data_IF_629441280638
#
_entry.id   IF_629441280638
#
_cell.length_a   1.000
_cell.length_b   1.000
_cell.length_c   1.000
_cell.angle_alpha   90.00
_cell.angle_beta   90.00
_cell.angle_gamma   90.00
#
_symmetry.space_group_name_H-M   'P 1'
#
loop_
_entity.id
_entity.type
_entity.pdbx_description
1 polymer ?
#
# COMPACT_ATOMS: atom_id res chain seq x y z
N UNK A 1 27.87 3.79 -3.45
CA UNK A 1 26.97 5.24 -3.58
C UNK A 1 26.49 4.99 -1.94
N UNK A 2 26.02 6.43 -1.71
CA UNK A 2 25.63 6.66 -0.16
C UNK A 2 24.20 6.72 -0.23
N UNK A 3 23.33 6.04 0.67
CA UNK A 3 21.96 5.55 0.53
C UNK A 3 21.50 6.05 2.16
N UNK A 4 20.96 6.99 2.22
CA UNK A 4 20.08 7.67 3.38
C UNK A 4 18.51 6.99 3.28
N UNK A 5 18.44 7.15 4.30
CA UNK A 5 16.98 6.27 5.21
C UNK A 5 16.26 7.37 6.59
N UNK A 6 15.85 8.20 5.94
CA UNK A 6 15.27 9.21 7.29
C UNK A 6 14.49 8.69 7.89
N UNK A 7 13.94 8.68 9.29
CA UNK A 7 12.45 8.45 10.21
C UNK A 7 11.64 8.46 9.45
N UNK A 8 10.15 8.26 9.04
CA UNK A 8 9.12 8.57 8.41
C UNK A 8 8.58 9.44 9.70
N UNK A 9 7.76 10.76 9.21
CA UNK A 9 7.31 11.42 9.95
C UNK A 9 6.22 11.93 9.85
N UNK A 10 5.61 11.22 8.87
CA UNK A 10 3.98 11.20 8.64
C UNK A 10 3.13 10.23 9.60
N UNK A 11 1.91 11.84 10.27
CA UNK A 11 1.28 10.39 11.58
C UNK A 11 0.73 9.30 11.16
N UNK A 12 1.38 8.16 12.43
CA UNK A 12 1.05 6.84 12.64
C UNK A 12 1.73 6.43 11.29
N UNK A 13 2.84 6.83 10.38
CA UNK A 13 4.10 5.83 10.11
C UNK A 13 5.28 5.60 10.75
N UNK A 14 5.02 4.17 10.93
CA UNK A 14 5.62 3.71 11.84
C UNK A 14 6.61 2.60 10.97
N UNK A 15 7.00 2.25 9.90
CA UNK A 15 7.60 1.81 8.96
C UNK A 15 9.01 2.01 8.66
N UNK A 16 9.64 1.83 7.89
CA UNK A 16 11.16 2.65 7.48
C UNK A 16 11.43 1.98 6.30
N UNK A 17 12.02 2.73 5.29
CA UNK A 17 12.77 2.48 4.47
C UNK A 17 13.56 0.74 3.91
N UNK A 18 14.17 0.86 5.04
CA UNK A 18 15.22 -0.47 4.89
C UNK A 18 15.45 -1.03 6.52
N UNK A 19 15.29 -2.27 6.27
CA UNK A 19 15.68 -3.39 7.26
C UNK A 19 16.91 -3.43 7.57
N UNK A 20 17.37 -3.87 9.00
CA UNK A 20 18.95 -4.41 8.99
C UNK A 20 19.35 -5.23 7.79
N UNK A 21 18.69 -6.29 7.24
CA UNK A 21 18.86 -7.31 6.83
C UNK A 21 19.66 -6.92 5.53
N UNK A 22 18.39 -5.91 4.83
CA UNK A 22 18.60 -5.12 3.57
C UNK A 22 19.82 -4.13 3.82
N UNK A 23 20.32 -3.61 4.91
CA UNK A 23 21.44 -2.46 4.85
C UNK A 23 22.63 -3.55 4.67
N UNK A 24 22.95 -4.90 5.69
CA UNK A 24 23.65 -5.62 5.26
C UNK A 24 23.96 -6.19 3.63
N UNK A 25 23.16 -5.97 3.43
CA UNK A 25 23.35 -6.82 1.71
C UNK A 25 23.70 -5.08 1.10
N UNK A 26 23.56 -4.31 1.32
CA UNK A 26 24.19 -3.32 0.89
C UNK A 26 25.60 -2.79 1.07
N UNK A 27 25.57 -2.87 2.59
CA UNK A 27 26.80 -2.76 2.71
C UNK A 27 28.04 -3.60 2.65
N UNK A 28 27.42 -4.53 2.51
CA UNK A 28 28.55 -6.71 2.00
C UNK A 28 29.15 -5.59 0.22
N UNK A 29 28.34 -5.05 -0.42
CA UNK A 29 28.12 -4.46 -1.83
C UNK A 29 29.71 -3.56 -1.97
N UNK A 30 29.95 -2.31 -0.79
CA UNK A 30 30.41 -1.22 -0.51
C UNK A 30 29.53 -0.14 -0.79
N UNK A 31 27.97 -0.38 -0.42
CA UNK A 31 27.78 1.01 -0.32
C UNK A 31 27.86 1.35 1.33
N UNK A 32 27.64 2.75 1.47
CA UNK A 32 27.50 3.31 2.45
C UNK A 32 25.88 3.49 3.10
N UNK A 33 25.63 3.44 4.22
CA UNK A 33 24.08 3.03 4.38
C UNK A 33 23.77 4.12 6.02
N UNK A 34 23.31 5.52 5.71
CA UNK A 34 22.77 5.93 6.72
C UNK A 34 21.61 5.89 6.85
N UNK A 35 21.11 5.55 8.80
CA UNK A 35 20.00 5.34 9.32
C UNK A 35 19.48 6.26 10.20
N UNK A 36 18.45 7.46 10.03
CA UNK A 36 18.42 8.17 11.11
C UNK A 36 17.76 7.62 12.13
N UNK A 37 18.86 7.91 13.41
CA UNK A 37 18.01 7.66 15.02
C UNK A 37 17.11 7.22 15.44
N UNK A 38 16.74 6.02 16.07
CA UNK A 38 15.56 5.34 15.93
C UNK A 38 14.39 5.30 14.80
N UNK A 39 14.97 5.48 13.60
CA UNK A 39 14.07 4.95 12.59
C UNK A 39 12.81 3.98 12.23
N UNK A 40 13.77 2.82 12.80
CA UNK A 40 13.15 1.53 12.60
C UNK A 40 12.84 1.26 13.92
N UNK A 41 12.88 2.07 15.21
CA UNK A 41 12.19 1.23 16.42
C UNK A 41 10.79 0.84 16.78
N UNK A 42 10.15 1.63 15.88
CA UNK A 42 8.58 1.75 15.82
C UNK A 42 8.46 0.15 15.11
N UNK A 43 8.84 0.04 13.96
CA UNK A 43 9.19 -1.43 13.70
C UNK A 43 9.70 -2.74 13.77
N UNK A 44 10.48 -2.43 15.68
CA UNK A 44 11.08 -3.43 15.85
C UNK A 44 12.56 -3.34 15.31
N UNK A 45 13.00 -2.54 14.79
CA UNK A 45 14.57 -2.88 14.51
C UNK A 45 15.13 -1.08 14.99
N UNK A 46 15.91 -1.76 16.29
CA UNK A 46 17.09 -0.74 16.99
C UNK A 46 18.26 -0.30 16.40
N UNK A 47 18.89 0.71 16.78
CA UNK A 47 20.05 1.20 16.18
C UNK A 47 21.39 0.03 16.18
N UNK A 48 21.34 -0.64 17.17
CA UNK A 48 22.42 -1.67 17.64
C UNK A 48 22.27 -2.87 15.93
N UNK A 49 21.02 -3.38 15.81
CA UNK A 49 20.87 -3.72 14.77
C UNK A 49 21.64 -3.85 13.32
N UNK A 50 21.45 -1.71 13.55
CA UNK A 50 21.54 -1.47 12.02
C UNK A 50 23.27 -0.84 12.06
N UNK A 51 23.87 -0.87 13.29
CA UNK A 51 24.80 -0.97 13.64
C UNK A 51 26.24 -2.08 13.33
N UNK A 52 25.31 -2.89 13.30
CA UNK A 52 25.81 -4.52 13.60
C UNK A 52 25.55 -5.26 11.99
N UNK A 53 25.15 -4.02 11.31
CA UNK A 53 24.29 -4.58 9.63
C UNK A 53 25.16 -3.40 8.65
N UNK A 54 25.94 -3.09 9.26
CA UNK A 54 27.24 -2.18 8.63
C UNK A 54 26.50 -0.53 8.44
N UNK A 55 25.30 -0.31 9.02
CA UNK A 55 25.05 1.56 8.64
C UNK A 55 25.56 2.12 9.78
N UNK A 56 25.84 3.48 9.70
CA UNK A 56 26.03 4.81 10.51
C UNK A 56 24.88 5.26 10.91
N UNK A 57 24.48 5.24 12.27
CA UNK A 57 23.75 5.89 12.50
C UNK A 57 23.51 7.75 12.58
N UNK A 58 22.71 8.38 12.00
CA UNK A 58 22.98 9.70 12.16
C UNK A 58 21.64 10.20 12.92
N UNK A 59 21.72 11.32 13.66
CA UNK A 59 20.91 12.25 14.50
C UNK A 59 19.85 12.79 14.18
N UNK A 60 20.23 13.18 12.77
CA UNK A 60 19.28 14.75 11.92
C UNK A 60 18.75 14.13 10.91
N UNK A 61 17.61 14.17 10.36
CA UNK A 61 17.28 14.27 8.81
C UNK A 61 17.92 14.51 7.74
N UNK A 62 18.40 16.06 8.55
CA UNK A 62 18.95 17.05 7.61
C UNK A 62 20.30 16.51 7.07
N UNK A 63 21.09 15.70 8.06
CA UNK A 63 22.41 15.35 7.37
C UNK A 63 21.94 14.09 6.39
N UNK A 64 21.11 13.39 6.76
CA UNK A 64 20.86 12.32 6.10
C UNK A 64 20.80 12.82 5.03
N UNK A 65 19.77 13.97 4.43
CA UNK A 65 19.79 14.57 2.94
C UNK A 65 20.65 15.38 2.40
N UNK A 66 21.64 15.63 3.36
CA UNK A 66 22.84 16.57 2.75
C UNK A 66 23.96 15.47 2.27
N UNK A 67 24.09 14.51 2.50
CA UNK A 67 25.14 13.05 2.29
C UNK A 67 24.77 12.58 1.43
N UNK A 68 23.62 12.08 1.32
CA UNK A 68 23.03 10.46 0.57
C UNK A 68 22.55 10.75 -0.81
N UNK A 69 23.13 9.94 -1.71
CA UNK A 69 23.45 10.17 -3.19
C UNK A 69 21.66 9.70 -3.35
N UNK A 70 20.57 8.84 -2.60
CA UNK A 70 19.73 8.01 -2.43
C UNK A 70 19.13 8.38 -1.93
N UNK A 71 17.68 8.85 -1.52
CA UNK A 71 17.00 8.64 -0.21
C UNK A 71 15.73 7.52 -0.42
N UNK A 72 15.93 6.87 0.52
CA UNK A 72 14.77 5.75 0.59
C UNK A 72 13.93 6.01 1.54
N UNK A 73 12.74 5.82 1.38
CA UNK A 73 11.34 5.76 2.06
C UNK A 73 10.22 5.20 2.14
N UNK A 74 9.14 5.17 3.02
CA UNK A 74 7.99 4.32 2.63
C UNK A 74 7.20 5.31 2.53
N UNK A 75 6.65 6.68 2.81
CA UNK A 75 6.10 7.29 2.23
C UNK A 75 6.59 8.27 1.61
N UNK A 76 5.56 9.32 0.77
CA UNK A 76 5.84 10.48 0.14
C UNK A 76 6.64 11.34 0.88
N UNK A 77 7.23 12.41 0.53
CA UNK A 77 7.93 13.15 1.30
C UNK A 77 6.98 14.34 1.68
N UNK A 78 6.87 14.86 3.16
CA UNK A 78 6.26 15.92 3.41
C UNK A 78 7.14 17.19 3.08
N UNK A 79 6.37 18.07 2.73
CA UNK A 79 6.74 19.88 2.86
C UNK A 79 8.09 19.88 3.41
N UNK A 80 8.78 19.80 4.83
CA UNK A 80 9.40 20.15 5.24
C UNK A 80 10.21 19.01 4.51
N UNK A 81 10.63 17.66 4.17
CA UNK A 81 11.76 16.83 3.95
C UNK A 81 11.57 17.52 2.07
N UNK A 82 10.94 17.49 1.55
CA UNK A 82 11.56 18.76 -0.02
C UNK A 82 12.30 19.03 -0.18
N UNK A 83 12.33 20.31 1.43
CA UNK A 83 13.09 21.47 0.93
C UNK A 83 14.53 20.96 1.49
N UNK A 84 14.89 19.55 1.89
CA UNK A 84 16.10 19.45 1.82
C UNK A 84 16.64 18.31 0.67
N UNK A 85 15.94 18.10 -0.07
CA UNK A 85 15.80 16.97 -1.31
C UNK A 85 16.81 17.92 -1.82
N UNK A 86 17.69 17.77 -2.87
CA UNK A 86 18.69 18.57 -3.27
C UNK A 86 18.77 17.83 -5.13
N UNK A 87 18.99 18.91 -5.74
CA UNK A 87 19.25 18.44 -7.60
C UNK A 87 20.16 17.20 -7.69
N UNK A 88 19.58 16.77 -8.24
CA UNK A 88 20.48 15.53 -9.01
C UNK A 88 20.77 14.12 -7.56
N UNK A 89 19.66 14.40 -6.48
CA UNK A 89 19.26 13.48 -5.82
C UNK A 89 18.42 12.39 -5.78
N UNK A 90 18.27 10.89 -5.86
CA UNK A 90 17.49 10.35 -6.17
C UNK A 90 16.77 10.03 -4.70
N UNK A 91 15.25 10.34 -4.79
CA UNK A 91 14.31 9.83 -4.52
C UNK A 91 13.28 8.30 -4.72
N UNK A 92 13.32 7.58 -3.65
CA UNK A 92 12.99 6.12 -3.98
C UNK A 92 12.17 5.80 -2.84
N UNK A 93 10.99 5.64 -3.69
CA UNK A 93 9.62 5.88 -2.21
C UNK A 93 8.46 5.48 -2.77
N UNK A 94 6.88 5.62 -2.19
CA UNK A 94 5.86 5.88 -2.74
C UNK A 94 5.72 7.31 -2.63
N UNK A 95 5.07 7.52 -3.89
CA UNK A 95 4.62 9.33 -3.94
C UNK A 95 3.39 9.90 -4.01
N UNK A 96 2.87 8.70 -4.64
CA UNK A 96 1.21 9.30 -5.18
C UNK A 96 0.91 10.51 -5.32
N UNK A 97 1.93 11.29 -6.62
CA UNK A 97 1.66 12.59 -6.99
C UNK A 97 0.72 12.70 -7.67
N UNK A 98 0.06 12.00 -8.18
CA UNK A 98 -1.44 12.35 -8.98
C UNK A 98 -2.27 12.92 -8.03
N UNK A 99 -2.46 12.93 -6.43
CA UNK A 99 -3.05 13.49 -5.78
C UNK A 99 -2.58 14.65 -4.90
N UNK A 100 -1.04 15.02 -4.64
CA UNK A 100 -0.45 15.91 -4.17
C UNK A 100 0.04 17.01 -5.35
N UNK A 101 -0.57 17.97 -5.66
CA UNK A 101 0.02 18.80 -6.36
C UNK A 101 1.13 19.42 -6.25
N UNK A 102 1.09 20.30 -4.47
CA UNK A 102 2.02 20.78 -3.63
C UNK A 102 2.93 20.55 -3.80
N UNK A 103 3.19 18.91 -3.44
CA UNK A 103 4.28 17.99 -3.66
C UNK A 103 5.17 17.31 -4.91
N UNK A 104 4.09 16.99 -5.91
CA UNK A 104 4.46 17.51 -7.18
C UNK A 104 5.42 18.86 -7.53
N UNK A 105 4.88 19.69 -7.22
CA UNK A 105 5.93 21.50 -7.91
C UNK A 105 6.82 21.01 -7.23
N UNK A 106 7.11 20.81 -5.79
CA UNK A 106 8.15 20.86 -4.87
C UNK A 106 8.71 19.89 -5.60
N UNK A 107 8.74 18.85 -5.87
CA UNK A 107 9.95 17.64 -6.52
C UNK A 107 10.36 18.07 -8.10
N UNK A 108 9.35 19.22 -8.93
CA UNK A 108 9.79 19.51 -9.84
C UNK A 108 10.91 20.40 -9.47
N UNK A 109 10.49 21.36 -8.85
CA UNK A 109 11.53 22.43 -8.44
C UNK A 109 12.88 22.39 -7.67
N UNK A 110 12.50 21.11 -7.06
CA UNK A 110 14.13 20.57 -6.23
C UNK A 110 15.09 19.99 -7.77
N UNK A 111 14.75 19.71 -8.94
CA UNK A 111 15.03 19.24 -10.23
C UNK A 111 16.18 17.60 -9.33
N UNK A 112 15.50 16.82 -8.52
CA UNK A 112 15.81 15.60 -7.96
C UNK A 112 15.73 14.72 -9.08
N UNK A 113 15.72 13.36 -8.85
CA UNK A 113 14.81 12.21 -9.52
C UNK A 113 14.42 11.90 -8.83
N UNK A 114 12.90 11.54 -9.10
CA UNK A 114 11.94 11.02 -8.48
C UNK A 114 11.45 9.16 -8.86
N UNK A 115 11.65 8.49 -8.54
CA UNK A 115 11.43 7.19 -8.70
C UNK A 115 10.14 6.16 -7.47
N UNK A 116 9.17 6.64 -8.19
CA UNK A 116 7.74 5.89 -7.54
C UNK A 116 8.00 4.87 -7.30
N UNK A 117 7.58 3.69 -6.02
CA UNK A 117 7.06 2.37 -6.02
C UNK A 117 6.16 2.36 -7.09
N UNK A 118 5.09 2.67 -6.58
CA UNK A 118 3.55 2.65 -7.38
C UNK A 118 3.57 1.77 -9.01
N UNK A 119 4.41 2.96 -9.36
CA UNK A 119 4.13 3.03 -10.99
C UNK A 119 5.59 2.00 -11.50
N UNK A 120 6.13 1.40 -10.54
CA UNK A 120 6.82 0.24 -11.39
C UNK A 120 6.32 -0.79 -11.61
N UNK A 121 6.67 -1.92 -12.60
CA UNK A 121 5.05 -2.74 -13.54
C UNK A 121 6.58 -3.69 -13.27
N UNK A 122 5.90 -5.01 -13.63
CA UNK A 122 6.53 -6.03 -14.01
C UNK A 122 6.01 -6.44 -15.77
N UNK A 123 6.70 -7.78 -16.23
CA UNK A 123 6.39 -8.20 -17.97
C UNK A 123 4.53 -8.24 -18.24
N UNK A 124 3.80 -8.21 -16.86
CA UNK A 124 2.66 -8.57 -16.89
C UNK A 124 1.69 -7.41 -16.76
N UNK A 125 2.37 -6.06 -16.52
CA UNK A 125 1.66 -4.70 -16.06
C UNK A 125 0.87 -4.91 -14.50
N UNK A 126 1.66 -5.69 -14.21
CA UNK A 126 1.25 -5.47 -12.22
C UNK A 126 2.60 -4.64 -11.85
N UNK A 127 1.85 -4.58 -10.51
CA UNK A 127 2.40 -3.15 -9.94
C UNK A 127 3.27 -3.98 -8.73
N UNK A 128 4.38 -4.60 -8.77
CA UNK A 128 5.50 -5.33 -7.94
C UNK A 128 5.59 -4.59 -6.44
N UNK A 129 6.37 -3.44 -6.78
CA UNK A 129 5.80 -2.41 -5.36
C UNK A 129 4.50 -2.07 -4.67
N UNK A 130 3.88 -2.05 -5.31
CA UNK A 130 2.75 -1.96 -4.83
C UNK A 130 1.86 -3.08 -4.07
N UNK A 131 1.77 -4.27 -4.36
CA UNK A 131 1.57 -5.91 -4.59
C UNK A 131 1.53 -6.02 -3.09
N UNK A 132 3.33 -5.74 -2.43
CA UNK A 132 3.55 -6.01 -0.79
C UNK A 132 2.32 -5.55 0.18
N UNK A 133 1.94 -4.39 -0.08
CA UNK A 133 1.17 -3.54 0.51
C UNK A 133 -0.49 -3.54 0.70
N UNK A 134 -0.44 -4.31 -0.42
CA UNK A 134 -1.77 -4.42 -0.80
C UNK A 134 -2.38 -5.95 -0.30
N UNK A 135 -1.20 -6.67 -0.52
CA UNK A 135 -1.39 -8.13 0.23
C UNK A 135 -1.75 -7.69 1.94
N UNK A 136 -0.52 -7.24 2.41
CA UNK A 136 -0.66 -6.71 4.42
C UNK A 136 -2.44 -6.31 4.27
N UNK A 137 -2.97 -5.12 3.33
CA UNK A 137 -4.16 -4.19 3.64
C UNK A 137 -5.23 -5.59 3.57
N UNK A 138 -4.82 -6.24 2.31
CA UNK A 138 -5.78 -7.59 2.47
C UNK A 138 -5.87 -8.62 3.59
N UNK A 139 -4.76 -9.11 4.07
CA UNK A 139 -4.86 -10.15 5.23
C UNK A 139 -5.65 -8.95 6.60
N UNK A 140 -5.16 -7.59 6.90
CA UNK A 140 -5.39 -7.04 7.99
C UNK A 140 -6.96 -6.93 7.80
N UNK A 141 -7.43 -6.62 6.45
CA UNK A 141 -9.02 -6.34 6.71
C UNK A 141 -10.17 -7.27 7.23
N UNK A 142 -9.06 -8.71 7.04
CA UNK A 142 -10.14 -10.26 7.57
C UNK A 142 -9.74 -9.85 9.21
N UNK A 143 -8.65 -9.46 9.73
CA UNK A 143 -8.06 -9.36 11.34
C UNK A 143 -8.93 -8.38 12.00
N UNK A 144 -8.86 -6.92 11.13
CA UNK A 144 -9.32 -5.78 11.81
C UNK A 144 -10.99 -6.35 11.86
N UNK A 145 -11.76 -6.53 10.95
CA UNK A 145 -12.92 -6.80 10.29
C UNK A 145 -13.44 -7.74 11.49
N UNK A 146 -13.07 -8.92 11.92
CA UNK A 146 -13.02 -10.52 12.69
C UNK A 146 -13.20 -9.46 14.33
N UNK A 147 -12.32 -8.42 14.86
CA UNK A 147 -11.86 -7.62 15.68
C UNK A 147 -13.59 -6.65 16.00
N UNK A 148 -13.46 -6.33 14.79
CA UNK A 148 -15.12 -5.25 15.05
C UNK A 148 -16.29 -6.07 14.99
N UNK A 149 -16.34 -7.27 14.53
CA UNK A 149 -17.33 -8.12 15.10
C UNK A 149 -18.30 -8.32 16.08
N UNK A 150 -16.48 -8.17 16.99
CA UNK A 150 -17.05 -8.44 18.40
C UNK A 150 -17.94 -7.51 19.31
N UNK A 151 -19.26 -7.87 20.08
CA UNK A 151 -19.55 -6.85 20.46
C UNK A 151 -19.13 -5.58 21.73
N UNK A 152 -18.26 -5.34 21.93
CA UNK A 152 -17.56 -4.53 22.79
C UNK A 152 -17.23 -3.79 21.56
N UNK A 153 -17.01 -3.82 20.48
CA UNK A 153 -16.61 -3.23 18.58
C UNK A 153 -17.97 -2.70 18.30
N UNK A 154 -19.44 -2.97 19.16
CA UNK A 154 -20.45 -2.57 18.36
C UNK A 154 -20.79 -3.54 17.35
N UNK A 155 -20.18 -4.72 17.18
CA UNK A 155 -20.81 -5.76 16.22
C UNK A 155 -21.53 -6.51 16.48
N UNK A 156 -21.77 -7.27 15.15
CA UNK A 156 -22.69 -8.74 16.13
C UNK A 156 -23.07 -9.36 17.07
N UNK A 157 -21.19 -9.34 17.33
CA UNK A 157 -21.57 -10.65 18.22
C UNK A 157 -21.27 -11.92 18.00
N UNK A 158 -19.84 -12.05 16.64
CA UNK A 158 -19.91 -13.19 16.07
C UNK A 158 -18.40 -13.75 15.96
N UNK A 159 -18.15 -14.76 16.18
CA UNK A 159 -16.84 -15.42 15.50
C UNK A 159 -17.32 -15.83 14.11
N UNK A 160 -16.26 -15.43 13.15
CA UNK A 160 -15.89 -15.60 11.63
C UNK A 160 -16.02 -17.37 11.52
N UNK A 161 -14.92 -17.71 12.58
CA UNK A 161 -15.21 -19.02 12.27
C UNK A 161 -15.86 -20.24 12.97
N UNK A 162 -17.05 -19.37 13.40
CA UNK A 162 -18.19 -20.26 14.59
C UNK A 162 -17.25 -20.71 15.44
N UNK A 163 -18.57 -21.55 15.61
CA UNK A 163 -18.46 -22.56 16.63
C UNK A 163 -18.54 -23.96 17.47
N UNK A 164 -18.12 -24.95 17.37
CA UNK A 164 -19.16 -26.18 17.94
C UNK A 164 -20.66 -26.06 17.66
N UNK A 165 -21.29 -26.21 16.84
CA UNK A 165 -22.64 -25.93 17.16
C UNK A 165 -23.51 -24.71 16.81
N UNK A 166 -22.42 -23.86 16.19
CA UNK A 166 -22.57 -22.45 15.72
C UNK A 166 -21.85 -22.08 14.45
N UNK A 167 -22.96 -21.26 13.84
CA UNK A 167 -22.19 -21.56 12.23
C UNK A 167 -21.17 -20.43 11.75
N UNK A 168 -20.40 -20.50 10.90
CA UNK A 168 -19.42 -19.43 10.53
C UNK A 168 -19.89 -18.34 10.01
N UNK A 169 -19.02 -17.21 10.10
CA UNK A 169 -19.71 -15.69 9.54
C UNK A 169 -19.67 -15.79 8.06
N UNK A 170 -20.44 -14.92 7.47
CA UNK A 170 -20.82 -14.91 6.00
C UNK A 170 -19.53 -13.89 5.55
N UNK A 171 -18.57 -13.42 4.99
CA UNK A 171 -17.27 -12.89 4.21
C UNK A 171 -17.84 -12.52 2.92
N UNK A 172 -18.11 -11.44 2.36
CA UNK A 172 -17.95 -10.52 0.92
C UNK A 172 -16.86 -10.09 0.54
N UNK A 173 -16.12 -10.19 -0.29
CA UNK A 173 -15.21 -9.91 -0.87
C UNK A 173 -15.17 -8.93 -1.71
N UNK A 174 -15.50 -7.40 -2.10
CA UNK A 174 -15.67 -6.86 -3.56
C UNK A 174 -14.37 -6.37 -3.97
N UNK A 175 -13.87 -7.13 -5.32
CA UNK A 175 -12.51 -7.34 -6.10
C UNK A 175 -11.49 -8.12 -5.82
N UNK A 176 -11.38 -9.16 -6.56
CA UNK A 176 -10.48 -10.44 -7.05
C UNK A 176 -8.98 -10.44 -6.93
N UNK A 177 -8.36 -8.86 -6.92
CA UNK A 177 -7.14 -8.39 -6.86
C UNK A 177 -6.42 -8.99 -6.04
N UNK A 178 -5.32 -8.20 -5.65
CA UNK A 178 -4.32 -8.40 -4.68
C UNK A 178 -4.56 -8.41 -3.22
N UNK A 179 -5.34 -7.10 -2.98
CA UNK A 179 -6.16 -6.77 -1.68
C UNK A 179 -7.13 -8.25 -1.16
N UNK A 180 -8.14 -8.47 -2.46
CA UNK A 180 -8.79 -9.51 -2.00
C UNK A 180 -8.38 -10.87 -2.10
N UNK A 181 -7.44 -11.28 -2.79
CA UNK A 181 -6.90 -12.87 -2.67
C UNK A 181 -6.50 -12.70 -1.02
N UNK A 182 -5.61 -11.95 -0.83
CA UNK A 182 -4.96 -11.71 0.86
C UNK A 182 -6.20 -11.86 1.79
N UNK A 183 -7.09 -11.23 1.58
CA UNK A 183 -8.66 -11.05 2.17
C UNK A 183 -8.95 -12.56 2.54
N UNK A 184 -9.03 -13.37 1.13
CA UNK A 184 -9.58 -14.54 1.24
C UNK A 184 -8.43 -15.60 1.63
N UNK A 185 -7.33 -15.48 1.71
CA UNK A 185 -6.50 -16.25 2.79
C UNK A 185 -6.66 -16.44 3.99
N UNK A 186 -6.89 -15.25 4.54
CA UNK A 186 -7.13 -15.34 6.23
C UNK A 186 -8.80 -15.49 6.63
N UNK A 187 -9.59 -15.20 5.40
CA UNK A 187 -10.95 -15.58 5.52
C UNK A 187 -11.39 -17.10 5.86
N UNK A 188 -11.08 -17.71 4.82
CA UNK A 188 -10.71 -18.91 4.48
C UNK A 188 -9.84 -20.13 5.56
N UNK A 189 -9.03 -19.60 5.67
CA UNK A 189 -7.78 -19.93 6.98
C UNK A 189 -8.75 -19.94 8.55
N UNK A 190 -9.56 -18.71 8.43
CA UNK A 190 -10.80 -18.84 10.13
C UNK A 190 -11.77 -19.70 10.05
N UNK A 191 -12.01 -20.45 8.65
CA UNK A 191 -13.12 -21.52 8.19
C UNK A 191 -14.11 -20.68 7.92
N UNK A 192 -14.26 -19.31 7.69
CA UNK A 192 -15.70 -18.15 7.56
C UNK A 192 -16.25 -18.87 5.83
N UNK A 193 -17.22 -18.52 5.52
CA UNK A 193 -18.01 -18.56 4.30
C UNK A 193 -17.73 -17.62 3.73
N UNK A 194 -16.73 -17.65 2.53
CA UNK A 194 -16.35 -16.59 1.71
C UNK A 194 -16.69 -16.43 -0.12
N UNK A 195 -17.86 -15.60 -0.11
CA UNK A 195 -17.67 -15.21 -1.30
C UNK A 195 -16.38 -14.17 -1.87
N UNK A 196 -16.43 -14.05 -2.88
CA UNK A 196 -15.51 -13.00 -4.13
C UNK A 196 -16.56 -12.77 -4.98
N UNK A 197 -16.38 -11.67 -5.14
CA UNK A 197 -17.06 -10.91 -6.41
C UNK A 197 -15.72 -10.21 -7.20
N UNK A 198 -15.93 -10.58 -8.71
CA UNK A 198 -15.16 -9.36 -9.27
C UNK A 198 -15.51 -9.79 -10.92
N UNK A 199 -15.53 -8.69 -11.74
CA UNK A 199 -15.80 -8.31 -13.34
C UNK A 199 -15.02 -9.31 -14.44
N UNK A 200 -13.75 -9.93 -13.87
CA UNK A 200 -13.21 -10.96 -14.53
C UNK A 200 -13.22 -12.16 -14.55
N UNK A 201 -13.84 -13.04 -15.00
CA UNK A 201 -14.31 -14.35 -15.19
C UNK A 201 -12.82 -15.41 -15.00
N UNK A 202 -12.03 -14.64 -15.92
CA UNK A 202 -10.95 -15.36 -15.48
C UNK A 202 -10.27 -15.27 -13.94
N UNK A 203 -9.97 -14.08 -13.94
CA UNK A 203 -9.84 -13.79 -12.32
C UNK A 203 -10.42 -14.39 -11.32
N UNK A 204 -11.53 -14.84 -11.67
CA UNK A 204 -12.78 -15.95 -10.68
C UNK A 204 -12.05 -16.97 -10.82
N UNK A 205 -12.27 -17.71 -12.38
CA UNK A 205 -11.02 -18.92 -12.56
C UNK A 205 -10.18 -19.17 -11.40
N UNK A 206 -8.75 -18.50 -11.86
CA UNK A 206 -8.03 -18.34 -11.30
C UNK A 206 -7.94 -18.75 -9.50
N UNK A 207 -8.61 -17.52 -9.11
CA UNK A 207 -9.10 -18.04 -7.49
C UNK A 207 -9.59 -19.45 -7.20
N UNK A 208 -10.72 -19.96 -8.00
CA UNK A 208 -11.35 -21.06 -7.77
C UNK A 208 -10.22 -22.16 -7.95
N UNK A 209 -9.35 -22.47 -8.92
CA UNK A 209 -8.08 -22.63 -8.67
C UNK A 209 -7.30 -23.01 -7.70
N UNK A 210 -6.98 -21.64 -6.97
CA UNK A 210 -6.37 -21.33 -6.14
C UNK A 210 -6.89 -21.95 -4.60
N UNK A 211 -8.29 -21.60 -4.28
CA UNK A 211 -8.72 -21.91 -3.32
C UNK A 211 -9.78 -23.61 -3.16
N UNK A 212 -10.16 -24.17 -4.44
CA UNK A 212 -10.82 -25.08 -4.15
C UNK A 212 -12.92 -24.23 -4.10
N UNK A 213 -13.04 -25.14 -3.18
CA UNK A 213 -14.28 -25.13 -2.55
C UNK A 213 -14.60 -24.52 -1.38
N UNK A 214 -13.32 -23.46 -0.93
CA UNK A 214 -13.23 -22.83 0.29
C UNK A 214 -13.79 -21.65 0.07
N UNK A 215 -14.04 -20.88 -1.49
CA UNK A 215 -14.80 -19.96 -2.03
C UNK A 215 -15.76 -20.05 -2.88
N UNK A 216 -16.76 -19.22 -2.63
CA UNK A 216 -17.99 -19.07 -3.67
C UNK A 216 -17.99 -17.56 -4.69
N UNK A 217 -17.47 -18.10 -5.85
CA UNK A 217 -16.98 -17.02 -7.12
C UNK A 217 -17.95 -16.26 -7.64
N UNK A 218 -18.37 -15.33 -7.37
CA UNK A 218 -19.18 -14.80 -8.47
C UNK A 218 -19.28 -13.57 -9.41
N UNK A 219 -19.81 -13.13 -10.49
CA UNK A 219 -19.49 -12.06 -11.68
C UNK A 219 -20.14 -11.06 -10.46
N UNK A 220 -19.41 -10.02 -11.00
CA UNK A 220 -20.12 -8.22 -10.62
C UNK A 220 -21.07 -8.10 -11.22
N UNK A 221 -22.22 -8.36 -10.76
CA UNK A 221 -23.41 -8.07 -10.63
C UNK A 221 -24.37 -7.06 -9.69
N UNK A 222 -25.09 -5.98 -10.09
CA UNK A 222 -25.58 -5.16 -8.71
C UNK A 222 -26.41 -5.89 -7.70
N UNK A 223 -27.31 -6.55 -8.76
CA UNK A 223 -28.36 -7.59 -7.86
C UNK A 223 -27.59 -8.75 -7.22
N UNK A 224 -27.05 -8.99 -7.39
CA UNK A 224 -26.37 -10.33 -6.76
C UNK A 224 -25.23 -9.93 -5.65
N UNK A 225 -24.16 -8.57 -5.98
CA UNK A 225 -23.74 -7.94 -5.04
C UNK A 225 -25.09 -7.24 -3.91
N UNK A 226 -26.21 -6.78 -4.24
CA UNK A 226 -27.03 -6.22 -2.62
C UNK A 226 -27.61 -7.42 -1.81
N UNK A 227 -27.97 -9.04 -2.61
CA UNK A 227 -28.22 -10.05 -2.42
C UNK A 227 -26.89 -10.54 -0.84
N UNK A 228 -25.85 -10.56 -1.30
CA UNK A 228 -24.55 -10.68 -0.68
C UNK A 228 -24.56 -10.23 0.45
N UNK A 229 -24.37 -8.83 0.22
CA UNK A 229 -24.13 -7.73 1.32
C UNK A 229 -25.41 -7.80 2.30
N UNK A 230 -26.90 -7.67 1.76
CA UNK A 230 -27.68 -8.42 2.89
C UNK A 230 -27.71 -9.56 3.93
N UNK A 231 -26.65 -10.42 3.72
CA UNK A 231 -26.66 -11.75 4.46
C UNK A 231 -25.15 -12.08 4.86
N UNK A 232 -24.25 -10.63 4.67
CA UNK A 232 -22.97 -10.91 5.08
C UNK A 232 -23.00 -10.60 6.28
N UNK A 233 -22.02 -10.60 7.36
CA UNK A 233 -21.49 -10.16 8.61
C UNK A 233 -20.22 -9.20 8.29
N UNK A 234 -19.52 -9.43 7.37
CA UNK A 234 -18.22 -8.68 6.95
C UNK A 234 -18.13 -8.39 5.70
N UNK A 235 -17.92 -7.11 5.22
CA UNK A 235 -17.99 -6.95 3.69
C UNK A 235 -16.55 -6.24 3.67
N UNK A 236 -15.61 -6.75 2.69
CA UNK A 236 -14.42 -6.51 2.53
C UNK A 236 -14.24 -5.44 1.26
N UNK A 237 -13.85 -4.16 0.98
CA UNK A 237 -13.42 -3.50 -0.25
C UNK A 237 -12.29 -3.78 -0.61
N UNK A 238 -12.01 -4.84 -1.78
CA UNK A 238 -11.22 -4.68 -2.24
C UNK A 238 -10.71 -4.05 -3.71
N UNK A 239 -11.22 -3.25 -4.62
CA UNK A 239 -11.62 -2.95 -6.11
C UNK A 239 -9.98 -2.05 -5.54
N UNK A 240 -9.35 -1.95 -6.76
CA UNK A 240 -8.55 -1.01 -7.33
C UNK A 240 -8.67 -0.85 -8.66
N UNK A 241 -8.65 0.41 -9.03
CA UNK A 241 -8.75 1.21 -10.52
C UNK A 241 -6.59 1.84 -10.59
N UNK A 242 -6.10 1.60 -11.20
CA UNK A 242 -4.79 2.42 -11.35
C UNK A 242 -5.40 3.80 -11.98
N UNK A 243 -4.80 4.66 -11.14
CA UNK A 243 -4.95 6.30 -11.42
C UNK A 243 -6.10 6.54 -11.57
N UNK A 244 -7.05 5.91 -11.09
CA UNK A 244 -8.86 6.68 -11.16
C UNK A 244 -9.46 5.89 -9.90
N UNK A 245 -10.56 6.85 -9.45
CA UNK A 245 -11.33 6.85 -8.17
C UNK A 245 -11.73 5.23 -8.12
N UNK A 246 -11.74 4.57 -6.40
CA UNK A 246 -12.30 3.64 -6.74
C UNK A 246 -14.06 3.21 -7.28
N UNK A 247 -14.86 2.64 -7.75
CA UNK A 247 -16.50 3.15 -8.20
C UNK A 247 -16.66 2.25 -6.55
N UNK A 248 -18.32 2.92 -6.54
CA UNK A 248 -19.19 3.05 -5.59
C UNK A 248 -19.69 1.35 -6.29
N UNK A 249 -19.77 0.70 -5.61
CA UNK A 249 -20.44 -1.06 -5.60
C UNK A 249 -21.11 -0.89 -4.56
N UNK A 250 -21.58 -0.39 -3.39
CA UNK A 250 -22.27 -0.16 -2.07
C UNK A 250 -22.88 0.95 -1.96
N UNK A 251 -24.41 1.10 -2.77
CA UNK A 251 -24.87 2.38 -2.04
C UNK A 251 -25.59 2.39 -0.61
N UNK A 252 -26.13 3.46 0.08
CA UNK A 252 -26.37 3.95 1.00
C UNK A 252 -27.85 3.01 0.87
N UNK A 253 -28.20 3.09 -0.25
CA UNK A 253 -29.88 1.95 0.04
C UNK A 253 -29.74 0.64 0.29
N UNK A 254 -28.50 0.31 -0.12
CA UNK A 254 -28.15 -1.08 -0.13
C UNK A 254 -27.49 -1.32 1.24
N UNK A 255 -26.93 -0.47 2.26
CA UNK A 255 -26.14 -0.47 3.23
C UNK A 255 -27.62 -0.64 4.64
N UNK A 256 -28.74 -0.10 3.92
CA UNK A 256 -29.84 -0.16 5.02
C UNK A 256 -30.54 -1.84 5.16
N UNK A 257 -30.32 -2.72 3.90
CA UNK A 257 -30.17 -3.81 4.24
C UNK A 257 -29.55 -5.22 4.95
N UNK A 258 -28.02 -4.26 4.82
CA UNK A 258 -27.59 -5.20 6.19
C UNK A 258 -27.27 -5.45 7.21
N UNK A 259 -27.42 -6.97 7.94
CA UNK A 259 -27.61 -6.90 8.94
C UNK A 259 -26.90 -5.94 10.25
N UNK A 260 -27.42 -5.58 11.49
CA UNK A 260 -27.41 -5.04 12.54
C UNK A 260 -26.11 -5.30 12.78
N UNK A 261 -25.16 -4.28 13.17
CA UNK A 261 -23.87 -4.85 13.96
C UNK A 261 -22.50 -5.70 12.75
N UNK A 262 -23.25 -5.98 11.40
CA UNK A 262 -22.26 -5.93 10.64
C UNK A 262 -21.54 -4.89 9.94
N UNK A 263 -19.89 -5.53 9.58
CA UNK A 263 -18.26 -4.71 9.55
C UNK A 263 -18.41 -4.50 8.18
N UNK A 264 -18.05 -3.33 7.22
CA UNK A 264 -17.49 -3.06 6.41
C UNK A 264 -16.28 -2.59 6.29
N UNK A 265 -14.95 -3.06 6.08
CA UNK A 265 -13.43 -2.68 5.84
C UNK A 265 -13.19 -2.32 4.59
N UNK A 266 -13.48 -1.09 3.92
CA UNK A 266 -13.37 -0.80 2.86
C UNK A 266 -11.49 -0.35 2.57
N UNK A 267 -10.64 -1.28 2.09
CA UNK A 267 -8.99 -1.34 1.83
C UNK A 267 -9.19 -0.31 0.77
N UNK A 268 -10.21 0.24 -0.21
CA UNK A 268 -10.23 1.16 -1.74
C UNK A 268 -10.30 2.37 -0.92
N UNK A 269 -10.68 2.59 0.65
CA UNK A 269 -10.61 4.31 0.66
C UNK A 269 -9.73 5.12 0.74
N UNK A 270 -8.51 4.47 0.35
CA UNK A 270 -7.25 5.64 -0.15
C UNK A 270 -7.57 6.45 -1.51
N UNK A 271 -8.29 5.12 -2.30
CA UNK A 271 -8.84 5.69 -3.52
C UNK A 271 -10.29 6.09 -3.75
N UNK A 272 -10.95 6.85 -2.30
CA UNK A 272 -12.40 7.07 -2.40
C UNK A 272 -13.63 6.15 -1.84
N UNK A 273 -12.61 4.86 -1.58
CA UNK A 273 -13.93 3.80 -1.12
C UNK A 273 -14.71 3.54 -2.19
N UNK A 274 -14.91 2.44 -1.54
CA UNK A 274 -16.03 1.58 -3.14
C UNK A 274 -17.21 1.23 -2.13
N UNK A 275 -17.42 1.63 -0.99
CA UNK A 275 -18.95 1.82 -0.27
C UNK A 275 -19.31 3.56 -0.51
N UNK A 276 -20.63 3.89 -0.75
CA UNK A 276 -21.03 5.50 -0.90
C UNK A 276 -20.79 5.82 0.37
N UNK A 277 -20.81 5.11 1.85
CA UNK A 277 -21.02 5.82 3.29
C UNK A 277 -19.35 5.84 3.78
N UNK A 278 -18.23 5.14 2.78
CA UNK A 278 -17.22 5.31 3.20
C UNK A 278 -16.60 6.81 3.20
N UNK A 279 -15.71 6.99 4.87
CA UNK A 279 -14.84 8.12 5.04
C UNK A 279 -14.10 7.45 5.43
N UNK A 280 -12.51 8.28 5.19
CA UNK A 280 -11.02 8.09 5.92
C UNK A 280 -11.27 8.05 7.45
N UNK A 281 -10.47 7.38 7.70
CA UNK A 281 -10.46 7.40 9.30
C UNK A 281 -8.88 7.17 9.56
N UNK A 282 -8.28 6.87 10.96
CA UNK A 282 -7.54 6.67 11.27
C UNK A 282 -6.96 5.38 12.09
N UNK A 283 -5.83 5.35 12.45
CA UNK A 283 -5.17 4.16 13.24
C UNK A 283 -6.06 4.72 15.00
N UNK A 284 -6.16 5.48 15.06
CA UNK A 284 -5.93 6.22 16.41
C UNK A 284 -8.01 6.21 16.54
N UNK A 285 -8.41 6.71 15.46
CA UNK A 285 -10.15 6.47 15.64
C UNK A 285 -10.49 5.55 14.23
N UNK A 286 -10.37 4.07 14.91
CA UNK A 286 -10.57 3.02 12.76
C UNK A 286 -12.14 3.11 12.61
N UNK A 287 -12.84 3.85 13.66
CA UNK A 287 -14.53 2.78 13.05
C UNK A 287 -15.32 4.39 13.66
N UNK A 288 -16.35 4.31 12.74
CA UNK A 288 -17.55 4.87 12.86
C UNK A 288 -18.90 4.08 12.58
N UNK A 289 -19.82 4.07 12.76
CA UNK A 289 -21.06 3.75 12.76
C UNK A 289 -22.41 4.45 11.44
N UNK A 290 -22.90 3.83 10.82
CA UNK A 290 -23.90 4.17 9.62
C UNK A 290 -24.77 3.07 9.46
N UNK A 291 -26.28 3.58 9.87
CA UNK A 291 -27.36 2.49 9.80
C UNK A 291 -26.85 1.54 10.47
N UNK A 292 -26.35 1.54 11.78
CA UNK A 292 -26.10 0.06 12.82
C UNK A 292 -25.10 -0.59 11.59
N UNK A 293 -24.55 -0.51 11.07
CA UNK A 293 -23.31 -0.92 10.33
C UNK A 293 -22.21 -0.29 10.93
N UNK A 294 -20.71 -0.98 11.30
CA UNK A 294 -19.81 -0.88 11.50
C UNK A 294 -18.31 -0.62 10.21
N UNK A 295 -18.12 0.22 10.06
CA UNK A 295 -16.80 0.90 9.24
C UNK A 295 -16.04 1.24 9.96
N UNK A 296 -14.64 0.18 9.17
CA UNK A 296 -13.51 0.17 9.18
C UNK A 296 -13.07 1.32 8.15
N UNK A 297 -12.39 2.11 7.80
CA UNK A 297 -12.03 3.31 6.48
C UNK A 297 -10.81 3.52 6.83
N UNK A 298 -9.83 2.97 7.95
CA UNK A 298 -8.70 3.55 7.73
C UNK A 298 -7.62 3.84 6.51
N UNK A 299 -7.32 5.08 6.25
CA UNK A 299 -6.41 4.71 5.09
C UNK A 299 -5.22 4.71 5.93
N UNK A 300 -4.00 4.14 5.04
CA UNK A 300 -2.35 3.86 5.54
C UNK A 300 -2.79 2.34 6.25
N UNK A 301 -3.85 1.31 5.82
CA UNK A 301 -3.43 0.46 6.93
C UNK A 301 -2.50 -1.04 7.11
N UNK A 302 -1.65 -0.65 6.11
CA UNK A 302 -0.32 -1.62 6.50
C UNK A 302 0.55 -0.66 7.19
N UNK A 303 0.16 0.19 7.92
CA UNK A 303 0.60 1.17 8.90
C UNK A 303 0.42 0.95 10.37
N UNK A 304 -0.30 0.13 10.40
CA UNK A 304 -1.20 -0.56 11.59
C UNK A 304 -0.02 -1.56 12.09
N UNK A 305 0.77 -2.19 10.80
CA UNK A 305 1.52 -3.75 11.27
C UNK A 305 2.84 -3.26 10.90
N UNK A 306 3.66 -2.39 11.05
CA UNK A 306 4.76 -2.03 10.41
C UNK A 306 6.15 -2.83 10.10
N UNK A 307 5.92 -3.29 11.47
CA UNK A 307 7.46 -4.97 11.29
C UNK A 307 6.64 -5.92 10.19
N UNK A 308 5.58 -6.15 9.45
CA UNK A 308 5.37 -6.93 8.53
C UNK A 308 5.49 -6.21 7.07
N UNK A 309 5.10 -5.05 7.42
CA UNK A 309 5.11 -4.04 6.78
C UNK A 309 6.28 -4.04 5.84
N UNK A 310 7.29 -3.42 6.48
CA UNK A 310 8.81 -2.60 6.54
C UNK A 310 9.50 -4.21 5.45
N UNK A 311 9.59 -5.97 6.29
CA UNK A 311 9.82 -6.77 5.74
C UNK A 311 9.58 -6.77 4.37
N UNK A 312 7.85 -6.42 4.28
CA UNK A 312 7.09 -7.35 2.96
C UNK A 312 7.87 -6.21 1.90
N UNK A 313 7.76 -5.08 2.01
CA UNK A 313 7.88 -3.91 1.13
C UNK A 313 9.60 -4.11 0.95
N UNK A 314 10.65 -4.25 1.78
CA UNK A 314 12.06 -4.62 1.80
C UNK A 314 12.15 -5.80 0.57
N UNK A 315 11.96 -6.59 0.72
CA UNK A 315 11.79 -7.44 -0.15
C UNK A 315 11.89 -7.65 -1.22
N UNK A 316 10.50 -6.51 -1.91
CA UNK A 316 9.89 -6.04 -2.70
C UNK A 316 11.16 -5.03 -3.57
N UNK A 317 11.58 -4.12 -2.87
CA UNK A 317 11.90 -2.73 -3.15
C UNK A 317 13.20 -3.04 -2.89
N UNK A 318 14.14 -4.42 -2.54
CA UNK A 318 15.84 -4.38 -1.90
C UNK A 318 16.34 -4.52 -3.66
N UNK A 319 16.00 -5.54 -4.68
CA UNK A 319 16.61 -6.31 -5.53
C UNK A 319 16.68 -4.61 -6.54
N UNK A 320 15.90 -3.91 -6.98
CA UNK A 320 15.66 -2.22 -7.64
C UNK A 320 16.38 -1.29 -6.97
N UNK A 321 16.64 -1.49 -5.92
CA UNK A 321 17.82 -0.55 -5.02
C UNK A 321 18.82 -0.48 -5.35
N UNK A 322 19.65 -2.11 -5.48
CA UNK A 322 20.69 -2.82 -5.33
C UNK A 322 21.41 -2.57 -6.76
N UNK A 323 20.17 -2.63 -7.63
CA UNK A 323 20.34 -2.18 -9.17
C UNK A 323 20.89 -0.42 -9.39
N UNK A 324 19.91 0.19 -8.48
CA UNK A 324 19.95 1.87 -8.65
C UNK A 324 21.72 2.09 -7.92
N UNK A 325 22.17 1.67 -6.84
CA UNK A 325 23.25 1.37 -6.07
C UNK A 325 24.59 1.13 -6.79
N UNK A 326 24.04 -0.30 -7.89
CA UNK A 326 25.36 -0.74 -8.41
C UNK A 326 25.50 -0.15 -9.63
N UNK A 327 24.58 0.30 -10.47
CA UNK A 327 24.87 0.75 -11.59
C UNK A 327 24.58 2.40 -12.24
N UNK A 328 24.05 2.78 -11.14
CA UNK A 328 23.23 4.17 -10.95
C UNK A 328 21.64 4.36 -11.95
N UNK A 329 21.22 4.98 -11.62
CA UNK A 329 19.79 5.57 -11.70
C UNK A 329 19.50 5.39 -13.49
N UNK A 330 20.35 6.22 -14.25
CA UNK A 330 20.29 6.01 -15.79
C UNK A 330 20.36 4.76 -16.22
N UNK A 331 21.56 3.98 -16.25
CA UNK A 331 21.45 2.27 -16.85
C UNK A 331 20.63 1.70 -16.05
N UNK A 332 20.23 1.85 -14.90
CA UNK A 332 19.65 0.93 -14.12
C UNK A 332 17.53 0.84 -14.89
N UNK A 333 17.73 2.18 -15.40
CA UNK A 333 16.62 2.20 -15.76
C UNK A 333 16.25 2.15 -17.21
N UNK A 334 17.22 2.41 -18.27
CA UNK A 334 17.43 2.27 -19.53
C UNK A 334 17.14 0.50 -19.45
N UNK A 335 18.12 -0.28 -18.53
CA UNK A 335 18.09 -1.56 -18.86
C UNK A 335 16.78 -2.62 -18.36
N UNK A 336 15.78 -1.57 -17.66
CA UNK A 336 14.18 -1.91 -17.56
C UNK A 336 13.47 -1.00 -17.73
N UNK A 337 12.92 -1.35 -18.89
CA UNK A 337 11.36 -0.56 -19.19
C UNK A 337 10.29 -0.62 -18.05
N UNK A 338 10.24 -2.15 -17.43
CA UNK A 338 9.19 -1.98 -16.17
C UNK A 338 9.93 -1.10 -14.71
N UNK A 339 11.06 -0.94 -14.57
CA UNK A 339 11.24 0.12 -13.62
C UNK A 339 11.87 1.35 -13.94
N UNK A 340 11.89 1.83 -15.71
CA UNK A 340 11.84 3.09 -16.12
C UNK A 340 10.43 3.76 -15.58
N UNK A 341 9.66 2.40 -15.85
CA UNK A 341 7.70 3.31 -15.52
C UNK A 341 7.41 3.77 -14.19
N UNK A 342 8.81 3.51 -12.88
CA UNK A 342 8.65 4.03 -11.81
C UNK A 342 9.34 5.83 -11.93
N UNK A 343 10.04 6.42 -12.78
CA UNK A 343 10.67 7.26 -13.02
C UNK A 343 9.09 8.26 -13.14
N UNK A 344 9.52 9.10 -11.99
CA UNK A 344 7.97 10.12 -12.13
C UNK A 344 8.41 11.49 -12.14
N UNK A 345 9.63 11.96 -11.95
CA UNK A 345 10.18 13.33 -12.10
C UNK A 345 11.46 13.43 -12.41
N UNK A 346 11.98 13.77 -13.54
CA UNK A 346 13.55 13.69 -14.01
C UNK A 346 13.94 15.06 -14.09
N UNK A 347 14.69 15.76 -12.93
CA UNK A 347 15.53 17.29 -13.24
C UNK A 347 14.95 18.15 -13.21
N UNK A 348 13.64 18.55 -13.07
CA UNK A 348 12.62 19.30 -13.30
C UNK A 348 11.51 19.02 -13.85
N UNK A 349 11.40 17.69 -15.00
CA UNK A 349 10.41 17.57 -15.86
C UNK A 349 9.25 16.53 -15.26
N UNK A 350 8.59 16.25 -15.47
CA UNK A 350 7.26 15.54 -15.09
C UNK A 350 7.28 14.18 -16.37
N UNK A 351 7.50 12.92 -15.88
CA UNK A 351 8.03 11.71 -16.52
C UNK A 351 6.87 10.78 -16.62
N UNK A 352 5.83 11.08 -15.92
CA UNK A 352 4.80 10.15 -15.66
C UNK A 352 3.24 10.89 -16.20
N UNK A 353 2.79 10.09 -17.12
CA UNK A 353 1.57 11.02 -17.76
C UNK A 353 0.68 11.70 -17.27
N UNK A 354 0.15 10.37 -16.33
CA UNK A 354 -1.13 10.30 -15.41
C UNK A 354 -0.91 12.04 -14.15
N UNK A 355 0.63 11.60 -14.12
CA UNK A 355 0.52 13.25 -13.45
C UNK A 355 0.61 14.07 -14.08
N UNK A 356 1.22 14.80 -15.20
CA UNK A 356 1.39 15.33 -15.75
C UNK A 356 -0.17 15.73 -16.47
N UNK A 357 -1.11 14.71 -16.96
CA UNK A 357 -2.19 15.32 -17.47
C UNK A 357 -3.59 15.97 -16.38
N UNK A 358 -3.26 15.54 -15.03
CA UNK A 358 -3.83 16.06 -13.97
C UNK A 358 -3.90 17.27 -13.81
N UNK A 359 -2.43 18.29 -13.48
CA UNK A 359 -1.95 19.08 -13.27
C UNK A 359 -1.61 20.38 -14.20
N UNK A 360 -1.67 19.37 -15.92
CA UNK A 360 -1.51 20.08 -16.89
C UNK A 360 0.14 20.69 -17.17
N UNK A 361 1.24 19.89 -16.27
CA UNK A 361 2.67 19.72 -16.81
C UNK A 361 2.72 19.29 -17.90
N UNK A 362 3.56 20.18 -18.81
CA UNK A 362 4.47 19.61 -20.01
C UNK A 362 4.79 18.10 -19.19
N UNK A 363 4.55 17.15 -20.18
CA UNK A 363 5.04 15.47 -20.34
C UNK A 363 6.60 15.40 -20.68
N UNK A 364 6.93 15.14 -20.14
CA UNK A 364 8.44 14.40 -21.27
C UNK A 364 8.31 12.99 -21.12
N UNK A 365 8.78 12.53 -22.68
CA UNK A 365 8.91 11.01 -22.10
C UNK A 365 10.21 10.69 -21.82
N UNK A 366 9.91 9.61 -20.60
CA UNK A 366 11.21 9.00 -19.60
C UNK A 366 11.58 8.19 -20.46
N UNK A 367 11.98 7.75 -21.57
CA UNK A 367 12.78 7.02 -22.46
C UNK A 367 14.19 7.65 -23.23
N UNK A 368 13.53 9.21 -23.94
CA UNK A 368 13.84 10.10 -24.53
C UNK A 368 14.88 10.96 -23.76
N UNK A 369 14.51 10.99 -22.12
CA UNK A 369 15.34 12.24 -21.40
C UNK A 369 16.42 11.58 -20.90
N UNK A 370 16.31 10.24 -20.78
CA UNK A 370 17.69 9.73 -20.22
C UNK A 370 19.02 9.49 -21.30
N UNK A 371 18.17 9.21 -22.83
CA UNK A 371 19.13 9.84 -23.39
C UNK A 371 19.93 10.71 -23.69
#
# INVERSE_FOLDING_TARGET
MKIGVPKEIKPQENRIGLTPESVRTLTSNGHEVLIENNGGFEAGFDNDQYKSAGAKIIDKAEDIFNDAEIIVKVKEPLAKEVKMIKENQIVFTYLHLAAAKELTQGLIDSKSVCIAYETVTDNNGRLPLLAPMSAVAGRMSVQAGAHCLEKNQKGRGILLGGAPGGEPGNVVILGGGVVGENAAIIATGMRAKVHIVDKSAERLKQLTEMFGDKIIPQLSHETDIEKLISECDLLVGGVLIPGAEAPKLVSKNMLKKMKRGSVIVDVAIDQGGCVETSKPTTHAEPTYIVDDVVHYCVANMPGGVPRTSTIALNNATLPFLSKLAKDGYQKALKDDLNFLAGLNVHKGSVTYKAVADVFGHQYANASEILN
#
